data_IF_685608248129
#
_entry.id   IF_685608248129
#
_cell.length_a   1.000
_cell.length_b   1.000
_cell.length_c   1.000
_cell.angle_alpha   90.00
_cell.angle_beta   90.00
_cell.angle_gamma   90.00
#
_symmetry.space_group_name_H-M   'P 1'
#
loop_
_entity.id
_entity.type
_entity.pdbx_description
1 polymer ?
#
# COMPACT_ATOMS: atom_id res chain seq x y z
N UNK A 1 28.13 8.56 12.80
CA UNK A 1 26.99 9.28 12.77
C UNK A 1 26.16 8.46 12.32
N UNK A 2 24.38 7.87 12.87
CA UNK A 2 23.51 7.02 12.16
C UNK A 2 22.99 7.67 11.54
N UNK A 3 22.95 7.16 10.16
CA UNK A 3 23.03 7.76 8.66
C UNK A 3 21.32 7.88 8.83
N UNK A 4 20.33 7.11 9.48
CA UNK A 4 18.94 6.40 9.07
C UNK A 4 18.02 6.95 10.40
N UNK A 5 17.02 7.49 10.24
CA UNK A 5 16.27 7.86 11.44
C UNK A 5 14.39 7.18 11.46
N UNK A 6 14.08 6.96 12.52
CA UNK A 6 12.17 6.46 11.97
C UNK A 6 11.46 7.67 11.65
N UNK A 7 10.37 7.62 10.72
CA UNK A 7 9.86 8.81 10.04
C UNK A 7 9.20 9.43 10.38
N UNK A 8 9.09 10.63 10.69
CA UNK A 8 8.32 11.47 11.54
C UNK A 8 6.77 12.29 10.46
N UNK A 9 6.02 12.90 10.55
CA UNK A 9 5.21 13.51 10.33
C UNK A 9 5.71 14.48 8.93
N UNK A 10 6.47 15.00 9.91
CA UNK A 10 7.47 16.16 8.95
C UNK A 10 8.30 15.62 8.04
N UNK A 11 8.61 14.64 8.45
CA UNK A 11 9.83 14.10 7.09
C UNK A 11 8.96 14.19 5.31
N UNK A 12 7.48 14.15 5.62
CA UNK A 12 6.44 14.09 4.57
C UNK A 12 6.89 15.22 3.18
N UNK A 13 7.80 16.59 3.96
CA UNK A 13 8.09 17.64 3.43
C UNK A 13 8.50 17.45 2.67
N UNK A 14 10.17 16.53 3.13
CA UNK A 14 11.22 16.59 2.21
C UNK A 14 11.04 14.68 1.08
N UNK A 15 10.42 14.13 2.12
CA UNK A 15 10.47 12.92 1.63
C UNK A 15 9.60 12.44 0.32
N UNK A 16 8.28 12.81 0.24
CA UNK A 16 6.99 12.57 -0.40
C UNK A 16 7.31 13.26 -2.06
N UNK A 17 8.40 14.78 -2.37
CA UNK A 17 8.67 15.10 -3.46
C UNK A 17 9.76 14.08 -4.26
N UNK A 18 10.79 13.38 -3.13
CA UNK A 18 11.83 12.59 -3.66
C UNK A 18 11.00 11.21 -4.04
N UNK A 19 10.14 10.68 -3.25
CA UNK A 19 9.29 9.79 -3.91
C UNK A 19 8.73 9.77 -5.63
N UNK A 20 7.93 10.81 -4.83
CA UNK A 20 7.36 11.42 -6.60
C UNK A 20 8.05 11.88 -7.97
N UNK A 21 9.32 12.02 -7.24
CA UNK A 21 10.25 12.22 -8.36
C UNK A 21 10.47 10.98 -9.14
N UNK A 22 10.73 10.01 -9.03
CA UNK A 22 10.94 8.72 -8.58
C UNK A 22 9.95 8.18 -9.79
N UNK A 23 8.03 8.79 -9.89
CA UNK A 23 7.60 8.07 -11.09
C UNK A 23 6.93 6.87 -10.66
N UNK A 24 7.66 6.16 -9.94
CA UNK A 24 7.37 4.31 -9.43
C UNK A 24 5.63 4.88 -9.32
N UNK A 25 5.02 3.92 -9.70
CA UNK A 25 3.21 3.32 -9.36
C UNK A 25 3.72 2.34 -8.13
N UNK A 26 4.50 2.09 -7.70
CA UNK A 26 4.65 0.86 -6.33
C UNK A 26 4.62 1.46 -5.27
N UNK A 27 3.76 0.38 -4.50
CA UNK A 27 2.96 1.11 -3.28
C UNK A 27 3.95 1.58 -2.15
N UNK A 28 5.12 1.12 -2.33
CA UNK A 28 6.42 1.48 -1.48
C UNK A 28 6.77 3.18 -1.46
N UNK A 29 6.50 3.85 -2.89
CA UNK A 29 6.74 4.74 -2.90
C UNK A 29 5.95 6.23 -2.75
N UNK A 30 4.86 5.67 -1.14
CA UNK A 30 4.14 6.41 -0.96
C UNK A 30 4.56 6.75 0.70
N UNK A 31 4.69 8.08 0.91
CA UNK A 31 5.59 8.61 2.29
C UNK A 31 4.33 7.70 3.48
N UNK A 32 3.35 7.68 3.13
CA UNK A 32 2.28 7.34 4.45
C UNK A 32 2.57 5.54 4.79
N UNK A 33 2.76 4.49 3.11
CA UNK A 33 3.23 3.60 3.52
C UNK A 33 4.78 3.34 4.35
N UNK A 34 5.89 4.04 3.92
CA UNK A 34 7.05 3.62 4.60
C UNK A 34 6.43 4.16 6.78
N UNK A 35 5.82 5.42 6.76
CA UNK A 35 5.25 5.90 8.06
C UNK A 35 4.58 5.23 8.66
N UNK A 36 3.55 4.42 7.91
CA UNK A 36 2.49 3.50 8.59
C UNK A 36 3.18 2.08 9.12
N UNK A 37 4.17 1.46 8.00
CA UNK A 37 4.84 0.75 8.10
C UNK A 37 6.04 0.65 9.33
N UNK A 38 6.68 1.79 9.39
CA UNK A 38 7.89 1.84 10.31
C UNK A 38 7.07 1.99 11.80
N UNK A 39 5.87 1.82 12.14
CA UNK A 39 5.16 1.85 13.36
C UNK A 39 5.00 0.07 13.77
N UNK A 40 5.08 -0.66 12.45
CA UNK A 40 4.33 -2.06 13.14
C UNK A 40 6.19 -2.71 13.03
N UNK A 41 6.73 -2.47 11.78
CA UNK A 41 8.30 -3.00 12.27
C UNK A 41 9.10 -2.16 11.82
N UNK A 42 10.74 -2.60 12.18
CA UNK A 42 11.56 -1.86 11.79
C UNK A 42 11.48 -0.88 10.83
N UNK A 43 11.33 0.17 10.15
CA UNK A 43 11.91 0.95 8.83
C UNK A 43 12.22 2.44 9.31
N UNK A 44 12.97 2.61 8.43
CA UNK A 44 13.81 3.82 8.70
C UNK A 44 14.36 4.49 7.81
N UNK A 45 14.16 5.71 7.47
CA UNK A 45 14.47 6.78 6.40
C UNK A 45 16.08 7.67 6.17
N UNK A 46 16.59 7.76 5.80
CA UNK A 46 17.98 9.02 5.54
C UNK A 46 17.62 9.67 3.91
N UNK A 47 17.99 11.07 4.54
CA UNK A 47 18.27 11.92 2.51
C UNK A 47 19.72 12.01 2.88
N UNK A 48 19.90 11.84 0.82
CA UNK A 48 21.36 11.79 0.39
C UNK A 48 21.31 12.57 -0.50
N UNK A 49 21.81 13.75 -0.52
CA UNK A 49 21.58 14.86 -1.32
C UNK A 49 19.97 14.89 -2.21
N UNK A 50 20.08 14.58 -3.40
CA UNK A 50 18.16 14.58 -3.80
C UNK A 50 17.67 12.47 -4.04
N UNK A 51 18.09 12.20 -3.27
CA UNK A 51 17.81 10.40 -3.13
C UNK A 51 17.10 10.67 -1.28
N UNK A 52 15.97 9.73 -1.43
CA UNK A 52 15.63 9.07 -0.28
C UNK A 52 15.91 7.78 -0.28
N UNK A 53 16.77 7.19 1.30
CA UNK A 53 16.85 6.15 1.41
C UNK A 53 16.40 5.49 2.51
N UNK A 54 15.73 4.10 2.19
CA UNK A 54 14.58 3.40 2.95
C UNK A 54 15.69 2.04 3.33
N UNK A 55 15.26 2.44 4.61
CA UNK A 55 16.11 0.92 5.38
C UNK A 55 14.74 0.28 6.08
N UNK A 56 14.75 -1.11 5.78
CA UNK A 56 13.52 -1.87 6.26
C UNK A 56 14.53 -3.68 7.54
N UNK A 57 13.59 -3.75 8.53
CA UNK A 57 14.42 -4.88 8.95
C UNK A 57 13.08 -5.62 8.94
N UNK A 58 13.21 -7.01 7.61
CA UNK A 58 11.94 -7.64 7.78
C UNK A 58 12.20 -9.10 7.74
N UNK A 59 11.22 -9.84 7.18
CA UNK A 59 11.61 -11.42 7.14
C UNK A 59 13.19 -11.69 5.92
N UNK A 60 13.46 -11.00 5.31
CA UNK A 60 14.68 -11.21 4.55
C UNK A 60 15.68 -10.37 5.66
N UNK A 61 15.84 -10.27 6.87
CA UNK A 61 16.80 -9.65 7.48
C UNK A 61 16.63 -7.51 6.89
N UNK A 62 18.08 -7.49 7.12
CA UNK A 62 18.15 -5.84 7.05
C UNK A 62 18.36 -5.92 5.04
N UNK A 63 17.42 -5.02 4.61
CA UNK A 63 17.38 -4.71 3.43
C UNK A 63 16.87 -3.13 2.68
N UNK A 64 16.90 -2.73 1.93
CA UNK A 64 17.26 -1.05 1.55
C UNK A 64 15.67 -1.42 0.27
N UNK A 65 14.90 -0.26 0.23
CA UNK A 65 14.13 -0.11 -1.27
C UNK A 65 15.22 0.70 -1.83
N UNK A 66 15.18 0.43 -3.33
CA UNK A 66 15.93 1.40 -4.30
C UNK A 66 16.06 2.59 -4.21
N UNK A 67 16.60 3.44 -3.90
CA UNK A 67 16.48 4.74 -3.61
C UNK A 67 15.81 5.97 -4.47
N UNK A 68 14.93 6.24 -4.23
CA UNK A 68 14.21 7.30 -4.57
C UNK A 68 14.64 8.66 -5.10
N UNK A 69 14.27 9.49 -5.92
CA UNK A 69 14.26 10.90 -6.14
C UNK A 69 15.14 10.80 -7.66
N UNK A 70 15.88 12.01 -7.64
CA UNK A 70 16.13 12.48 -9.27
C UNK A 70 17.64 12.49 -9.20
N UNK A 71 18.32 12.62 -8.11
CA UNK A 71 19.96 12.62 -7.93
C UNK A 71 20.79 11.34 -8.67
N UNK A 72 22.31 11.74 -8.66
CA UNK A 72 22.85 10.32 -9.14
C UNK A 72 22.81 9.15 -8.38
N UNK A 73 22.42 8.07 -9.09
CA UNK A 73 22.01 6.46 -8.15
C UNK A 73 23.47 5.93 -7.58
N UNK A 74 24.30 5.61 -8.30
CA UNK A 74 25.29 4.80 -8.09
C UNK A 74 26.01 5.33 -7.09
N UNK A 75 25.86 6.80 -6.64
CA UNK A 75 26.92 7.30 -4.95
C UNK A 75 25.32 6.46 -4.13
N UNK A 76 24.34 6.80 -4.20
CA UNK A 76 23.42 6.36 -3.58
C UNK A 76 23.53 4.86 -3.04
N UNK A 77 23.57 4.21 -4.13
CA UNK A 77 23.91 2.77 -4.25
C UNK A 77 24.88 2.13 -3.14
N UNK A 78 25.99 2.72 -3.52
CA UNK A 78 27.40 2.70 -2.28
C UNK A 78 26.98 3.28 -1.46
N UNK A 79 26.61 3.91 -0.28
CA UNK A 79 26.11 4.59 0.39
C UNK A 79 25.32 3.70 1.18
N UNK A 80 24.55 3.13 0.58
CA UNK A 80 23.49 1.54 0.87
C UNK A 80 24.29 0.44 1.36
N UNK A 81 25.62 0.17 0.29
CA UNK A 81 26.37 -0.74 0.42
C UNK A 81 27.56 -0.96 1.60
N UNK A 82 27.94 0.31 1.32
CA UNK A 82 28.35 0.70 2.76
C UNK A 82 27.85 0.00 4.11
N UNK A 83 26.74 1.20 4.27
CA UNK A 83 25.58 0.95 5.68
C UNK A 83 25.75 -0.82 5.97
N UNK A 84 24.93 -1.58 4.60
CA UNK A 84 25.25 -3.15 4.68
C UNK A 84 26.08 -4.07 5.14
N UNK A 85 27.45 -3.60 5.07
CA UNK A 85 28.63 -3.66 5.29
C UNK A 85 28.96 -3.53 6.44
N UNK A 86 28.60 -2.33 6.98
CA UNK A 86 28.65 -2.30 8.75
C UNK A 86 27.95 -2.96 9.81
N UNK A 87 27.11 -3.30 8.75
CA UNK A 87 25.84 -4.05 9.58
C UNK A 87 25.80 -5.50 9.53
N UNK A 88 27.58 -6.10 8.49
CA UNK A 88 27.63 -7.40 8.39
C UNK A 88 26.79 -7.99 7.50
N UNK A 89 26.07 -7.72 6.68
CA UNK A 89 25.21 -8.24 5.24
C UNK A 89 25.78 -7.38 4.01
N UNK A 90 25.27 -8.24 2.66
CA UNK A 90 25.46 -8.38 1.53
C UNK A 90 24.09 -7.03 1.44
N UNK A 91 24.53 -6.01 0.53
CA UNK A 91 22.99 -4.93 -0.02
C UNK A 91 21.99 -5.88 -0.78
N UNK A 92 20.98 -5.84 -0.03
CA UNK A 92 19.95 -6.39 -0.92
C UNK A 92 18.43 -4.98 -0.83
N UNK A 93 18.15 -4.86 -1.98
CA UNK A 93 16.93 -3.93 -2.32
C UNK A 93 15.79 -5.19 -2.87
N UNK A 94 14.45 -4.75 -1.95
CA UNK A 94 13.57 -5.06 -2.55
C UNK A 94 12.64 -4.27 -2.86
N UNK A 95 11.22 -4.66 -3.60
CA UNK A 95 10.50 -3.90 -4.28
C UNK A 95 10.73 -3.61 -5.92
N UNK A 96 12.10 -3.72 -5.85
CA UNK A 96 12.59 -3.19 -7.46
C UNK A 96 11.86 -3.31 -8.50
N UNK A 97 11.18 -2.31 -9.31
CA UNK A 97 10.60 -2.46 -10.47
C UNK A 97 11.49 -2.82 -11.18
N UNK A 98 10.99 -3.54 -12.92
CA UNK A 98 11.27 -3.21 -13.97
C UNK A 98 11.87 -2.03 -14.51
N UNK A 99 11.88 -1.31 -14.63
CA UNK A 99 12.22 0.32 -14.55
C UNK A 99 13.25 0.85 -13.60
N UNK A 100 13.13 0.39 -12.40
CA UNK A 100 14.35 0.79 -11.16
C UNK A 100 15.59 -0.54 -11.61
N UNK A 101 15.28 -1.41 -12.03
CA UNK A 101 16.42 -2.60 -12.83
C UNK A 101 16.73 -2.24 -13.20
N UNK A 102 16.64 -1.48 -14.64
CA UNK A 102 16.74 -1.23 -15.81
C UNK A 102 17.91 -0.14 -15.38
N UNK A 103 17.46 0.94 -14.11
CA UNK A 103 18.56 1.74 -13.81
C UNK A 103 19.46 1.22 -13.19
N UNK A 104 19.85 0.11 -12.25
CA UNK A 104 20.65 -0.14 -11.73
C UNK A 104 21.65 -0.77 -12.70
N UNK A 105 21.06 -1.79 -13.40
CA UNK A 105 22.30 -2.14 -14.56
C UNK A 105 22.85 -0.90 -15.73
N UNK A 106 22.00 -0.05 -15.51
CA UNK A 106 22.80 1.12 -16.37
C UNK A 106 24.10 2.41 -15.36
N UNK A 107 23.56 1.82 -14.00
CA UNK A 107 24.69 3.31 -13.26
C UNK A 107 25.27 2.06 -12.37
N UNK A 108 25.29 0.63 -12.31
CA UNK A 108 25.93 -0.47 -11.64
C UNK A 108 26.08 -1.76 -12.15
N UNK A 109 26.75 -1.83 -13.55
CA UNK A 109 26.66 -3.08 -14.35
C UNK A 109 27.15 -4.40 -13.66
N UNK A 110 26.22 -5.21 -14.39
CA UNK A 110 26.70 -6.27 -13.46
C UNK A 110 26.58 -6.61 -11.46
N UNK A 111 26.50 -5.75 -11.19
CA UNK A 111 26.82 -5.21 -9.30
C UNK A 111 25.09 -6.54 -8.77
N UNK A 112 24.24 -6.14 -9.46
CA UNK A 112 23.55 -7.49 -8.56
C UNK A 112 22.80 -8.44 -9.70
N UNK A 113 22.27 -9.38 -8.91
CA UNK A 113 21.73 -10.77 -8.98
C UNK A 113 20.30 -10.07 -9.15
N UNK A 114 19.39 -10.31 -9.73
CA UNK A 114 17.86 -10.70 -9.55
C UNK A 114 16.94 -11.35 -9.88
N UNK A 115 16.29 -11.46 -8.63
CA UNK A 115 15.28 -12.39 -8.79
C UNK A 115 13.53 -11.86 -8.44
N UNK A 116 12.66 -12.49 -9.38
CA UNK A 116 11.60 -12.45 -9.13
C UNK A 116 10.75 -12.50 -8.07
N UNK A 117 9.99 -11.70 -7.35
CA UNK A 117 9.61 -11.67 -6.26
C UNK A 117 8.01 -11.88 -6.32
N UNK A 118 7.14 -12.83 -6.87
CA UNK A 118 5.80 -12.63 -7.12
C UNK A 118 4.68 -12.38 -6.26
N UNK A 119 5.44 -12.67 -5.00
CA UNK A 119 4.47 -12.49 -3.71
C UNK A 119 4.12 -10.93 -3.38
N UNK A 120 5.16 -10.75 -3.93
CA UNK A 120 4.86 -8.49 -3.84
C UNK A 120 5.00 -8.12 -5.20
N UNK A 121 4.25 -8.58 -5.79
CA UNK A 121 3.72 -8.26 -7.46
C UNK A 121 2.35 -6.80 -6.63
N UNK A 122 2.30 -5.44 -7.37
CA UNK A 122 0.98 -5.03 -7.12
C UNK A 122 0.16 -5.11 -8.11
N UNK A 123 -1.35 -5.02 -8.05
CA UNK A 123 -2.67 -5.03 -8.42
C UNK A 123 -3.14 -3.97 -9.00
N UNK A 124 -2.65 -3.01 -10.38
CA UNK A 124 -2.90 -1.79 -10.47
C UNK A 124 -4.45 -2.29 -11.57
N UNK A 125 -5.41 -1.53 -11.23
CA UNK A 125 -6.37 -1.67 -11.74
C UNK A 125 -7.01 -0.09 -12.42
N UNK A 126 -7.84 -0.12 -13.78
CA UNK A 126 -7.81 1.29 -14.83
C UNK A 126 -9.27 1.68 -13.23
N UNK A 127 -9.08 3.02 -13.11
CA UNK A 127 -10.16 3.64 -12.06
C UNK A 127 -11.50 3.64 -12.45
N UNK A 128 -11.90 3.54 -14.12
CA UNK A 128 -13.02 3.71 -14.55
C UNK A 128 -13.78 2.68 -14.52
N UNK A 129 -12.59 1.29 -14.84
CA UNK A 129 -13.44 -0.16 -14.40
C UNK A 129 -13.73 -0.57 -13.02
N UNK A 130 -12.91 -0.27 -11.73
CA UNK A 130 -13.23 -0.33 -10.78
C UNK A 130 -14.68 0.25 -10.12
N UNK A 131 -14.46 1.74 -10.80
CA UNK A 131 -15.68 2.81 -10.84
C UNK A 131 -17.34 2.35 -11.62
N UNK A 132 -16.98 1.40 -12.25
CA UNK A 132 -18.18 0.83 -13.22
C UNK A 132 -18.26 -0.35 -13.63
N UNK A 133 -17.12 -1.01 -13.30
CA UNK A 133 -17.69 -2.59 -12.97
C UNK A 133 -17.99 -3.21 -14.68
N UNK A 134 -17.87 -2.94 -15.56
CA UNK A 134 -18.16 -3.11 -16.89
C UNK A 134 -18.20 -4.39 -17.34
N UNK A 135 -18.61 -5.00 -18.54
CA UNK A 135 -18.75 -5.84 -18.88
C UNK A 135 -19.07 -7.68 -18.39
N UNK A 136 -18.81 -8.90 -19.04
CA UNK A 136 -19.31 -10.11 -18.24
C UNK A 136 -18.54 -10.24 -17.56
N UNK A 137 -16.89 -9.99 -16.81
CA UNK A 137 -16.04 -10.48 -16.27
C UNK A 137 -16.43 -10.08 -14.76
N UNK A 138 -17.20 -9.02 -14.44
CA UNK A 138 -17.38 -8.19 -13.28
C UNK A 138 -18.55 -8.41 -13.01
N UNK A 139 -19.96 -8.96 -13.68
CA UNK A 139 -20.93 -9.32 -13.33
C UNK A 139 -21.42 -9.84 -12.12
N UNK A 140 -20.17 -10.83 -11.43
CA UNK A 140 -20.44 -11.48 -10.40
C UNK A 140 -20.48 -9.96 -9.08
N UNK A 141 -19.70 -9.17 -9.52
CA UNK A 141 -19.27 -7.65 -8.16
C UNK A 141 -20.87 -7.15 -8.79
N UNK A 142 -21.40 -6.91 -9.73
CA UNK A 142 -22.67 -6.17 -9.63
C UNK A 142 -23.49 -6.72 -9.42
N UNK A 143 -23.45 -7.64 -9.52
CA UNK A 143 -24.55 -8.26 -8.64
C UNK A 143 -24.80 -8.64 -7.12
N UNK A 144 -23.09 -8.66 -6.72
CA UNK A 144 -23.53 -8.64 -4.92
C UNK A 144 -23.61 -7.51 -4.22
N UNK A 145 -23.36 -5.85 -5.42
CA UNK A 145 -23.30 -4.67 -5.03
C UNK A 145 -25.06 -4.61 -5.13
N UNK A 146 -25.56 -4.79 -6.53
CA UNK A 146 -26.88 -5.04 -6.34
C UNK A 146 -28.02 -5.94 -5.30
N UNK A 147 -27.34 -6.69 -4.61
CA UNK A 147 -28.08 -7.52 -3.49
C UNK A 147 -27.87 -6.98 -1.66
N UNK A 148 -27.22 -5.86 -2.07
CA UNK A 148 -26.64 -5.26 -0.88
C UNK A 148 -27.28 -3.68 -1.07
N UNK A 149 -27.47 -2.97 -2.56
CA UNK A 149 -28.18 -2.20 -2.63
C UNK A 149 -29.94 -2.67 -2.03
N UNK A 150 -30.45 -3.91 -2.36
CA UNK A 150 -31.59 -4.59 -2.36
C UNK A 150 -31.97 -4.46 -0.83
N UNK A 151 -30.60 -5.25 0.06
CA UNK A 151 -30.85 -5.59 1.06
C UNK A 151 -30.90 -3.65 2.03
N UNK A 152 -30.56 -2.96 1.53
CA UNK A 152 -29.98 -1.91 2.44
C UNK A 152 -30.16 -0.63 1.34
N UNK A 153 -31.21 -0.28 1.11
CA UNK A 153 -32.32 0.78 0.14
C UNK A 153 -31.71 1.98 0.49
N UNK A 154 -31.39 2.89 1.41
CA UNK A 154 -31.13 3.37 2.25
C UNK A 154 -29.79 3.68 3.40
N UNK A 155 -28.83 2.94 2.34
CA UNK A 155 -26.87 3.04 2.76
C UNK A 155 -26.84 4.28 1.93
N UNK A 156 -25.90 4.86 3.12
CA UNK A 156 -25.32 6.49 2.50
C UNK A 156 -23.90 5.82 2.76
N UNK A 157 -23.04 6.77 1.76
CA UNK A 157 -21.64 6.71 1.46
C UNK A 157 -21.44 8.13 2.44
N UNK A 158 -20.15 8.13 3.35
CA UNK A 158 -19.55 9.23 3.83
C UNK A 158 -18.24 9.31 3.49
N UNK A 159 -17.19 10.54 3.53
CA UNK A 159 -16.26 10.65 3.81
C UNK A 159 -15.70 10.17 4.95
N UNK A 160 -14.48 9.69 5.13
CA UNK A 160 -13.61 9.30 6.85
C UNK A 160 -13.47 10.73 7.12
N UNK A 161 -13.93 11.10 8.18
CA UNK A 161 -13.77 12.49 9.13
C UNK A 161 -13.30 12.42 10.26
N UNK A 162 -12.94 13.42 11.18
CA UNK A 162 -12.41 13.39 12.60
C UNK A 162 -13.37 12.70 13.27
N UNK A 163 -14.86 12.37 12.95
CA UNK A 163 -15.90 12.57 13.69
C UNK A 163 -16.58 11.60 13.73
N UNK A 164 -15.99 10.38 12.73
CA UNK A 164 -16.21 9.49 12.39
C UNK A 164 -15.40 8.10 12.52
N UNK A 165 -13.89 8.76 12.56
CA UNK A 165 -13.12 8.05 12.67
C UNK A 165 -13.09 6.92 13.80
N UNK A 166 -13.74 7.06 15.23
CA UNK A 166 -13.98 5.95 16.41
C UNK A 166 -14.66 5.02 15.35
N UNK A 167 -15.40 5.52 14.79
CA UNK A 167 -16.49 4.15 14.13
C UNK A 167 -15.77 3.16 13.50
N UNK A 168 -14.96 3.94 12.42
CA UNK A 168 -13.60 2.85 11.80
C UNK A 168 -12.79 2.28 12.58
N UNK A 169 -12.14 2.81 13.79
CA UNK A 169 -11.74 1.94 14.23
C UNK A 169 -12.12 0.89 15.23
N UNK A 170 -13.43 1.34 15.42
CA UNK A 170 -14.13 0.02 16.19
C UNK A 170 -14.65 -1.19 15.34
N UNK A 171 -14.89 -0.78 13.64
CA UNK A 171 -15.01 -1.76 12.66
C UNK A 171 -14.10 -2.40 12.83
N UNK A 172 -12.57 -1.92 12.88
CA UNK A 172 -11.75 -2.70 12.78
C UNK A 172 -11.54 -3.51 13.61
N UNK A 173 -11.47 -3.33 15.24
CA UNK A 173 -11.19 -4.27 16.24
C UNK A 173 -12.22 -4.99 16.32
N UNK A 174 -13.70 -5.19 15.88
CA UNK A 174 -14.36 -6.07 15.35
C UNK A 174 -14.39 -7.13 14.54
N UNK A 175 -13.61 -6.86 13.30
CA UNK A 175 -13.35 -7.24 12.41
C UNK A 175 -11.69 -8.01 12.70
N UNK A 176 -10.74 -7.51 13.32
CA UNK A 176 -9.29 -8.42 13.74
C UNK A 176 -10.29 -9.19 14.69
N UNK A 177 -10.96 -9.23 15.59
CA UNK A 177 -11.53 -9.89 16.76
C UNK A 177 -12.11 -11.10 16.08
N UNK A 178 -12.91 -11.30 14.82
CA UNK A 178 -13.62 -12.04 14.29
C UNK A 178 -12.01 -12.85 13.52
N UNK A 179 -11.38 -12.36 12.89
CA UNK A 179 -10.23 -12.85 12.28
C UNK A 179 -9.27 -14.04 13.20
N UNK A 180 -8.91 -13.13 14.59
CA UNK A 180 -8.58 -13.78 15.42
C UNK A 180 -8.81 -15.13 15.85
N UNK A 181 -10.69 -15.38 16.28
CA UNK A 181 -11.20 -16.29 16.44
C UNK A 181 -11.65 -17.72 15.09
N UNK A 182 -11.63 -16.71 13.92
CA UNK A 182 -10.97 -17.73 13.12
C UNK A 182 -9.96 -18.72 12.60
N UNK A 183 -8.96 -17.83 13.28
CA UNK A 183 -7.12 -18.18 12.77
C UNK A 183 -6.95 -19.52 14.55
N UNK A 184 -7.72 -19.16 15.27
CA UNK A 184 -7.45 -19.89 16.69
C UNK A 184 -6.56 -19.20 17.55
N UNK A 185 -6.26 -18.05 17.16
CA UNK A 185 -5.42 -17.34 17.98
C UNK A 185 -6.01 -16.62 18.90
N UNK A 186 -5.29 -16.44 20.42
CA UNK A 186 -5.48 -15.85 21.51
C UNK A 186 -5.71 -14.27 21.17
N UNK A 187 -6.78 -13.22 21.35
CA UNK A 187 -6.75 -12.13 20.83
C UNK A 187 -6.08 -11.35 21.44
N UNK A 188 -4.73 -11.58 22.54
CA UNK A 188 -4.14 -10.69 23.09
C UNK A 188 -3.24 -9.76 22.04
N UNK A 189 -2.64 -10.24 20.61
CA UNK A 189 -1.71 -9.78 19.90
C UNK A 189 -2.28 -9.03 19.11
N UNK A 190 -1.94 -7.53 19.17
CA UNK A 190 -2.91 -6.48 18.03
C UNK A 190 -2.00 -6.80 16.76
N UNK A 191 -2.70 -7.20 15.57
CA UNK A 191 -1.79 -7.40 14.45
C UNK A 191 -1.14 -5.85 13.95
N UNK A 192 0.31 -5.97 12.98
CA UNK A 192 0.55 -5.27 12.45
C UNK A 192 -0.31 -4.16 11.41
N UNK A 193 -1.09 -5.02 10.83
CA UNK A 193 -2.20 -4.25 9.50
C UNK A 193 -2.70 -3.40 10.53
N UNK A 194 -3.35 -4.20 11.88
CA UNK A 194 -4.54 -2.83 12.80
C UNK A 194 -3.51 -1.99 13.39
N UNK A 195 -2.20 -1.99 13.86
CA UNK A 195 -1.41 -0.64 14.53
C UNK A 195 -1.31 0.31 13.88
N UNK A 196 -0.71 -0.14 11.90
CA UNK A 196 -0.86 0.55 10.95
C UNK A 196 -2.20 1.04 10.12
N UNK A 197 -3.05 0.58 10.68
CA UNK A 197 -4.82 0.90 10.31
C UNK A 197 -5.04 2.07 10.96
N UNK A 198 -5.42 1.67 12.52
CA UNK A 198 -5.47 2.54 13.36
C UNK A 198 -5.21 3.96 13.29
N UNK A 199 -3.59 3.99 13.26
CA UNK A 199 -2.09 5.12 13.03
C UNK A 199 -2.96 5.71 11.97
N UNK A 200 -3.19 4.94 10.75
CA UNK A 200 -3.80 5.52 9.58
C UNK A 200 -5.04 6.69 9.97
N UNK A 201 -6.22 6.02 10.17
CA UNK A 201 -7.06 6.45 10.48
C UNK A 201 -6.91 8.19 11.35
N UNK A 202 -5.95 7.85 12.62
CA UNK A 202 -6.19 9.43 13.17
C UNK A 202 -5.60 10.08 12.59
N UNK A 203 -4.25 9.82 11.71
CA UNK A 203 -3.90 10.91 11.18
C UNK A 203 -3.70 11.04 9.19
N UNK A 204 -4.69 10.82 9.20
CA UNK A 204 -5.47 11.16 7.31
C UNK A 204 -4.91 12.77 7.06
N UNK A 205 -5.54 13.20 7.89
CA UNK A 205 -4.84 14.58 6.97
C UNK A 205 -3.17 14.68 7.00
N UNK A 206 -2.05 14.62 7.92
CA UNK A 206 -1.05 14.91 7.73
C UNK A 206 -0.39 13.72 6.53
N UNK A 207 -1.18 12.52 6.44
CA UNK A 207 -0.19 11.36 5.40
C UNK A 207 -0.91 12.08 4.21
N UNK A 208 -1.90 12.29 4.70
CA UNK A 208 -2.40 12.87 3.06
C UNK A 208 -3.52 12.02 2.45
N UNK A 209 -3.63 11.04 3.01
CA UNK A 209 -4.81 10.02 3.18
C UNK A 209 -6.51 10.53 2.98
N UNK A 210 -7.19 10.13 2.32
CA UNK A 210 -8.22 10.25 1.41
C UNK A 210 -9.32 8.85 1.65
N UNK A 211 -10.63 9.14 2.23
CA UNK A 211 -11.08 7.58 2.97
C UNK A 211 -12.91 7.64 2.61
N UNK A 212 -13.74 6.39 2.60
CA UNK A 212 -14.79 6.80 2.01
C UNK A 212 -14.99 5.56 3.58
N UNK A 213 -16.54 5.46 3.71
CA UNK A 213 -17.29 4.95 5.10
C UNK A 213 -18.63 4.44 4.53
N UNK A 214 -19.22 3.11 4.54
CA UNK A 214 -20.32 3.05 4.14
C UNK A 214 -21.17 2.67 5.44
N UNK A 215 -22.18 3.41 5.71
CA UNK A 215 -23.10 3.06 6.66
C UNK A 215 -24.34 2.67 5.87
N UNK A 216 -24.80 1.41 6.80
CA UNK A 216 -26.02 0.73 6.74
C UNK A 216 -26.86 0.31 7.86
N UNK A 217 -28.24 1.20 7.57
CA UNK A 217 -29.15 0.62 8.95
C UNK A 217 -28.68 1.52 10.31
N UNK A 218 -27.81 2.83 9.65
CA UNK A 218 -27.44 3.61 10.82
C UNK A 218 -25.83 3.49 11.19
N UNK A 219 -25.34 1.83 10.81
CA UNK A 219 -23.89 1.80 11.07
C UNK A 219 -23.22 1.59 10.67
N UNK A 220 -21.66 1.60 10.43
CA UNK A 220 -20.99 1.30 9.61
C UNK A 220 -20.40 -0.11 9.33
N UNK A 221 -20.66 -0.08 8.11
CA UNK A 221 -20.52 -1.78 7.36
C UNK A 221 -19.24 -1.85 6.56
N UNK A 222 -18.77 -0.54 6.20
CA UNK A 222 -17.74 -0.68 5.34
C UNK A 222 -16.49 0.49 5.40
N UNK A 223 -15.35 0.28 5.22
CA UNK A 223 -14.32 1.60 4.71
C UNK A 223 -13.56 1.05 4.23
N UNK A 224 -12.83 2.22 3.22
CA UNK A 224 -11.93 2.12 2.74
C UNK A 224 -10.75 3.55 2.69
N UNK A 225 -9.92 3.40 2.90
CA UNK A 225 -8.78 4.56 2.60
C UNK A 225 -7.23 4.41 2.13
N UNK A 226 -6.97 5.22 1.33
CA UNK A 226 -5.81 5.35 0.73
C UNK A 226 -5.07 6.65 0.76
N UNK A 227 -3.81 6.96 -0.41
CA UNK A 227 -3.13 8.01 -0.58
C UNK A 227 -2.57 8.05 -1.84
N UNK A 228 -1.47 9.47 -2.90
CA UNK A 228 -1.61 9.25 -3.69
C UNK A 228 0.34 8.57 -3.68
N UNK A 229 0.68 7.58 -4.98
CA UNK A 229 1.70 7.26 -4.74
C UNK A 229 2.19 8.41 -6.25
N UNK A 230 1.63 8.24 -6.99
CA UNK A 230 1.79 9.75 -8.11
C UNK A 230 0.21 10.32 -8.27
N UNK A 231 0.89 11.72 -9.14
CA UNK A 231 -0.67 12.10 -9.12
C UNK A 231 -1.86 11.28 -10.27
N UNK A 232 -1.50 10.22 -10.69
CA UNK A 232 -2.09 9.20 -11.44
C UNK A 232 -2.52 8.21 -10.87
N UNK A 233 -1.87 7.64 -9.54
CA UNK A 233 -1.87 6.25 -9.12
C UNK A 233 -2.46 6.77 -7.36
N UNK A 234 -3.71 6.29 -7.22
CA UNK A 234 -3.95 6.27 -6.02
C UNK A 234 -3.80 5.13 -5.23
N UNK A 235 -3.49 4.66 -4.24
CA UNK A 235 -2.92 3.42 -2.95
C UNK A 235 -4.24 3.05 -2.30
N UNK A 236 -4.79 2.04 -2.43
CA UNK A 236 -5.64 1.50 -1.76
C UNK A 236 -5.05 0.88 -0.48
N UNK A 237 -4.52 1.38 0.80
CA UNK A 237 -3.43 0.83 1.72
C UNK A 237 -4.91 0.19 2.03
N UNK A 238 -5.67 0.25 2.74
CA UNK A 238 -6.85 -0.58 4.05
C UNK A 238 -8.25 -0.61 3.23
N UNK A 239 -8.70 -1.52 3.15
CA UNK A 239 -10.21 -2.07 2.49
C UNK A 239 -10.62 -3.13 3.53
N UNK A 240 -12.08 -2.56 4.39
CA UNK A 240 -12.48 -3.70 5.65
C UNK A 240 -13.90 -3.26 5.06
N UNK A 241 -14.52 -4.55 5.42
CA UNK A 241 -15.87 -4.52 5.80
C UNK A 241 -16.34 -6.04 6.44
N UNK A 242 -17.68 -5.75 7.14
CA UNK A 242 -17.98 -7.08 7.87
C UNK A 242 -18.10 -8.17 6.91
N UNK A 243 -17.41 -10.06 6.81
CA UNK A 243 -17.75 -10.76 6.05
C UNK A 243 -19.16 -10.91 6.06
N UNK A 244 -20.44 -11.03 7.10
CA UNK A 244 -21.74 -11.57 6.96
C UNK A 244 -22.49 -10.65 6.37
N UNK A 245 -21.97 -9.51 5.66
CA UNK A 245 -22.57 -8.35 5.21
C UNK A 245 -22.22 -8.40 3.82
N UNK A 246 -23.38 -9.04 2.80
CA UNK A 246 -22.75 -9.60 1.33
C UNK A 246 -23.10 -8.56 0.53
N UNK A 247 -22.04 -8.13 -0.23
CA UNK A 247 -21.60 -7.05 -1.25
C UNK A 247 -21.02 -5.84 -0.89
N UNK A 248 -20.97 -5.78 0.95
CA UNK A 248 -20.41 -4.28 0.85
C UNK A 248 -19.05 -4.27 1.03
N UNK A 249 -17.91 -5.11 0.77
CA UNK A 249 -16.61 -5.21 0.38
C UNK A 249 -16.49 -4.97 -1.58
N UNK A 250 -17.63 -5.32 -2.19
CA UNK A 250 -17.49 -4.70 -3.65
C UNK A 250 -17.74 -3.27 -3.66
N UNK A 251 -18.74 -2.98 -2.53
CA UNK A 251 -19.51 -1.52 -2.83
C UNK A 251 -18.87 -0.51 -2.25
N UNK A 252 -17.84 -0.82 -1.23
CA UNK A 252 -17.10 -0.13 -0.70
C UNK A 252 -16.01 0.31 -1.85
N UNK A 253 -15.51 -0.64 -2.73
CA UNK A 253 -14.11 -0.58 -3.40
C UNK A 253 -14.46 0.24 -4.73
N UNK A 254 -15.69 -0.13 -5.32
CA UNK A 254 -16.16 0.69 -6.10
C UNK A 254 -16.87 2.02 -5.99
N UNK A 255 -17.29 2.44 -4.82
CA UNK A 255 -17.81 3.58 -4.43
C UNK A 255 -16.64 4.36 -3.84
N UNK A 256 -15.33 3.98 -3.70
CA UNK A 256 -13.92 4.74 -3.69
C UNK A 256 -13.70 4.68 -4.63
N UNK A 257 -13.70 4.15 -5.31
CA UNK A 257 -13.12 4.67 -7.02
C UNK A 257 -13.63 5.67 -7.88
N UNK A 258 -14.99 6.07 -7.53
CA UNK A 258 -15.86 6.47 -7.93
C UNK A 258 -15.78 8.18 -7.12
N UNK A 259 -15.22 7.85 -6.23
CA UNK A 259 -15.37 9.04 -5.28
C UNK A 259 -13.65 9.99 -5.64
N UNK A 260 -12.82 9.05 -5.81
CA UNK A 260 -11.87 9.51 -6.28
C UNK A 260 -11.85 10.20 -7.65
N UNK A 261 -11.90 9.17 -8.57
CA UNK A 261 -12.48 9.82 -9.47
C UNK A 261 -12.57 10.86 -9.78
N UNK A 262 -14.00 11.22 -9.09
CA UNK A 262 -14.83 12.34 -9.36
C UNK A 262 -14.11 13.75 -8.50
N UNK A 263 -13.28 13.37 -7.90
CA UNK A 263 -12.73 14.36 -7.39
C UNK A 263 -11.12 14.89 -7.39
N UNK A 264 -10.61 13.94 -8.61
CA UNK A 264 -8.96 13.83 -9.10
C UNK A 264 -9.00 13.06 -10.26
N UNK A 265 -9.45 13.85 -11.70
CA UNK A 265 -10.05 13.57 -12.56
C UNK A 265 -8.66 12.88 -13.47
N UNK A 266 -7.38 13.55 -12.78
CA UNK A 266 -6.02 12.99 -13.20
C UNK A 266 -5.79 11.43 -12.98
N UNK A 267 -6.48 10.68 -12.02
CA UNK A 267 -6.24 9.42 -11.70
C UNK A 267 -6.42 8.41 -12.42
N UNK A 268 -5.54 7.54 -12.93
CA UNK A 268 -5.88 6.83 -14.17
C UNK A 268 -6.00 5.11 -13.21
N UNK A 269 -5.26 4.97 -12.23
CA UNK A 269 -4.54 3.50 -11.66
C UNK A 269 -5.35 4.08 -10.13
N UNK A 270 -5.75 2.77 -9.49
CA UNK A 270 -5.88 2.54 -8.35
C UNK A 270 -4.86 0.93 -8.26
N UNK A 271 -3.79 1.22 -7.50
CA UNK A 271 -2.83 0.29 -6.96
C UNK A 271 -4.01 -0.51 -5.57
N UNK A 272 -3.51 -1.73 -5.78
CA UNK A 272 -4.49 -2.14 -4.56
C UNK A 272 -3.13 -3.49 -3.42
N UNK A 273 -2.27 -2.49 -4.00
CA UNK A 273 -1.21 -3.39 -3.52
C UNK A 273 -0.93 -4.61 -3.95
N UNK A 274 0.00 -5.19 -2.87
CA UNK A 274 0.49 -6.40 -3.41
C UNK A 274 -0.45 -8.22 -2.28
N UNK A 275 -0.34 -9.46 -3.12
CA UNK A 275 -1.17 -10.32 -2.10
C UNK A 275 -0.29 -11.23 -0.87
N UNK A 276 1.06 -10.42 -0.48
CA UNK A 276 1.78 -11.48 0.30
C UNK A 276 1.97 -12.93 0.20
N UNK A 277 1.33 -13.53 -0.84
CA UNK A 277 1.66 -14.83 -1.01
C UNK A 277 0.67 -15.77 -0.62
N UNK A 278 -0.50 -14.86 -0.11
CA UNK A 278 -1.95 -15.22 0.44
C UNK A 278 -2.83 -15.66 -0.70
N UNK A 279 -3.14 -17.07 -0.55
CA UNK A 279 -3.72 -17.69 -1.83
C UNK A 279 -5.13 -16.68 -1.49
N UNK A 280 -5.93 -16.98 -0.89
CA UNK A 280 -7.40 -15.83 -0.50
C UNK A 280 -7.17 -14.62 -1.08
N UNK A 281 -6.33 -13.75 -0.84
CA UNK A 281 -6.40 -12.89 -1.11
C UNK A 281 -5.77 -12.15 -2.22
N UNK A 282 -4.73 -13.35 -3.43
CA UNK A 282 -4.64 -13.77 -4.65
C UNK A 282 -5.97 -13.47 -5.34
N UNK A 283 -6.88 -14.55 -4.94
CA UNK A 283 -7.61 -14.75 -5.91
C UNK A 283 -9.06 -13.73 -5.55
N UNK A 284 -8.58 -12.88 -4.61
CA UNK A 284 -9.66 -12.07 -4.08
C UNK A 284 -9.22 -10.89 -5.06
N UNK A 285 -8.12 -10.23 -5.35
CA UNK A 285 -7.34 -9.47 -6.43
C UNK A 285 -7.76 -10.23 -7.53
N UNK A 286 -7.09 -11.25 -8.07
CA UNK A 286 -7.47 -11.40 -9.51
C UNK A 286 -8.99 -11.70 -9.55
N UNK A 287 -9.85 -12.02 -9.22
CA UNK A 287 -11.43 -11.77 -9.11
C UNK A 287 -11.88 -10.34 -9.55
N UNK A 288 -11.20 -9.17 -9.63
CA UNK A 288 -11.54 -7.86 -10.29
C UNK A 288 -10.31 -7.89 -11.74
N UNK A 289 -9.69 -8.86 -11.90
CA UNK A 289 -9.01 -8.65 -13.45
C UNK A 289 -8.25 -7.50 -13.61
N UNK A 290 -6.90 -7.29 -12.76
CA UNK A 290 -6.32 -6.29 -12.57
C UNK A 290 -5.79 -5.97 -14.25
N UNK A 291 -5.28 -4.71 -14.46
CA UNK A 291 -5.03 -4.55 -15.96
C UNK A 291 -3.64 -4.38 -15.90
N UNK A 292 -3.09 -4.13 -14.75
CA UNK A 292 -1.57 -4.50 -14.57
C UNK A 292 -0.69 -5.23 -13.42
N UNK A 293 -0.16 -6.22 -13.26
CA UNK A 293 0.76 -6.65 -12.74
C UNK A 293 2.34 -6.07 -12.55
N UNK A 294 2.39 -5.64 -11.51
CA UNK A 294 3.71 -4.63 -11.26
C UNK A 294 4.77 -5.50 -11.10
N UNK A 295 5.38 -6.38 -11.78
CA UNK A 295 6.76 -6.95 -11.68
C UNK A 295 7.50 -6.09 -10.67
N UNK A 296 7.98 -6.89 -9.19
CA UNK A 296 8.85 -6.55 -8.67
C UNK A 296 9.56 -7.88 -8.20
N UNK A 297 11.11 -6.99 -8.00
CA UNK A 297 12.28 -8.17 -8.21
C UNK A 297 12.82 -7.70 -6.69
N UNK A 298 13.74 -8.78 -5.97
CA UNK A 298 14.81 -8.72 -5.02
C UNK A 298 16.02 -8.44 -6.05
N UNK A 299 17.06 -7.39 -5.73
CA UNK A 299 18.13 -7.40 -6.12
C UNK A 299 19.10 -7.73 -4.94
N UNK A 300 19.95 -8.54 -5.38
CA UNK A 300 21.55 -8.80 -4.27
C UNK A 300 22.26 -8.54 -5.12
N UNK A 301 23.58 -8.07 -4.61
CA UNK A 301 24.45 -7.46 -4.45
C UNK A 301 25.59 -9.07 -4.79
N UNK A 302 26.03 -8.89 -5.78
CA UNK A 302 26.99 -10.32 -5.78
C UNK A 302 28.49 -9.46 -5.64
N UNK A 303 29.24 -10.95 -4.63
CA UNK A 303 30.65 -11.58 -4.48
C UNK A 303 31.39 -10.83 -5.81
N UNK A 304 32.38 -9.75 -5.75
CA UNK A 304 33.11 -9.52 -6.46
C UNK A 304 34.55 -10.56 -6.04
#
# INVERSE_FOLDING_TARGET
MELFQSPQFEDREWAQPLLSAEASPACEYNFANIYLWSRAYPQQIARLDDRLLVRIQGSLGLCYLYPAGSGPLAPAVDALANHAAVNGVPLTLVCVTEEQRAALEAACPGRFAFEEDRDGFDYLYDVNRLADLPGKKLHAKRNHIRRFDEQFPDWLLEDITPANVPECVELERQWAAIRQEEAGEDGSTVSEETIALIEALYHMDKLGLEGALIRADGSPVAFSLGGFITPEVFDVNFEKSFGDIQGAYPAINRELARLIRSRHPQVKWFNREDDMGLEGLRKAKLSYYPDLLLTKYTAREVER
#
